data_IF_498502607090
#
_entry.id   IF_498502607090
#
_cell.length_a   1.000
_cell.length_b   1.000
_cell.length_c   1.000
_cell.angle_alpha   90.00
_cell.angle_beta   90.00
_cell.angle_gamma   90.00
#
_symmetry.space_group_name_H-M   'P 1'
#
loop_
_entity.id
_entity.type
_entity.pdbx_description
1 polymer ?
#
# COMPACT_ATOMS: atom_id res chain seq x y z
N UNK A 1 -10.13 0.55 11.73
CA UNK A 1 -11.51 1.91 11.59
C UNK A 1 -10.82 2.89 12.91
N UNK A 2 -10.53 3.85 12.77
CA UNK A 2 -10.88 4.09 14.36
C UNK A 2 -12.27 4.21 15.12
N UNK A 3 -12.05 5.00 16.03
CA UNK A 3 -13.52 4.83 17.14
C UNK A 3 -14.74 5.61 16.58
N UNK A 4 -14.37 6.63 15.54
CA UNK A 4 -15.45 7.52 14.73
C UNK A 4 -15.73 6.87 13.65
N UNK A 5 -15.50 5.36 13.38
CA UNK A 5 -15.60 4.52 12.43
C UNK A 5 -15.08 5.04 11.06
N UNK A 6 -14.38 5.74 10.86
CA UNK A 6 -13.00 6.18 9.86
C UNK A 6 -12.14 5.17 9.56
N UNK A 7 -12.25 5.04 7.54
CA UNK A 7 -10.73 4.19 7.56
C UNK A 7 -9.27 4.93 7.48
N UNK A 8 -9.04 4.80 9.00
CA UNK A 8 -7.47 4.94 8.79
C UNK A 8 -6.07 3.94 8.31
N UNK A 9 -6.49 2.97 8.06
CA UNK A 9 -5.41 1.94 7.80
C UNK A 9 -6.18 1.13 6.98
N UNK A 10 -5.30 0.65 5.69
CA UNK A 10 -5.62 -1.06 5.19
C UNK A 10 -4.96 -1.72 5.86
N UNK A 11 -5.13 -2.86 5.34
CA UNK A 11 -3.79 -4.29 6.15
C UNK A 11 -4.20 -5.09 5.28
N UNK A 12 -4.03 -5.27 4.04
CA UNK A 12 -4.26 -6.28 3.07
C UNK A 12 -2.56 -6.58 2.33
N UNK A 13 -2.13 -7.84 2.33
CA UNK A 13 -1.10 -8.51 1.67
C UNK A 13 -1.70 -9.66 1.28
N UNK A 14 -2.40 -10.49 0.67
CA UNK A 14 -2.56 -11.55 0.05
C UNK A 14 -1.49 -12.87 0.36
N UNK A 15 -0.40 -12.64 0.17
CA UNK A 15 0.46 -13.42 0.22
C UNK A 15 0.96 -14.17 1.59
N UNK A 16 0.94 -12.88 2.45
CA UNK A 16 1.47 -13.10 3.81
C UNK A 16 0.10 -13.35 4.66
N UNK A 17 -0.99 -13.44 4.32
CA UNK A 17 -2.19 -13.51 4.90
C UNK A 17 -2.45 -15.41 5.07
N UNK A 18 -2.23 -15.39 6.25
CA UNK A 18 -2.10 -17.00 7.36
C UNK A 18 -3.03 -17.73 6.92
N UNK A 19 -2.73 -19.13 6.62
CA UNK A 19 -3.72 -19.90 6.10
C UNK A 19 -4.18 -20.62 7.87
N UNK A 20 -4.28 -19.98 9.19
CA UNK A 20 -4.86 -20.10 9.93
C UNK A 20 -5.86 -19.28 10.07
N UNK A 21 -7.36 -19.05 9.87
CA UNK A 21 -8.37 -18.32 9.73
C UNK A 21 -9.28 -18.55 10.55
N UNK A 22 -9.02 -17.43 11.83
CA UNK A 22 -9.80 -17.61 13.10
C UNK A 22 -11.17 -16.90 13.33
N UNK A 23 -11.82 -17.69 12.22
CA UNK A 23 -13.37 -17.13 12.27
C UNK A 23 -14.50 -18.20 12.84
N UNK A 24 -15.54 -18.40 13.18
CA UNK A 24 -16.35 -19.43 12.76
C UNK A 24 -16.86 -20.08 11.48
N UNK A 25 -17.01 -21.00 11.03
CA UNK A 25 -16.83 -21.61 9.92
C UNK A 25 -18.01 -21.01 9.21
N UNK A 26 -18.81 -20.98 9.84
CA UNK A 26 -20.19 -20.09 8.81
C UNK A 26 -19.43 -18.71 8.05
N UNK A 27 -18.64 -18.20 8.75
CA UNK A 27 -18.51 -16.87 8.05
C UNK A 27 -16.87 -16.92 7.72
N UNK A 28 -16.93 -18.10 6.69
CA UNK A 28 -15.90 -18.02 6.02
C UNK A 28 -15.87 -17.75 4.65
N UNK A 29 -17.19 -18.65 3.86
CA UNK A 29 -17.08 -18.23 2.64
C UNK A 29 -17.52 -16.42 2.78
N UNK A 30 -18.56 -15.96 3.70
CA UNK A 30 -18.97 -14.38 3.68
C UNK A 30 -17.97 -13.37 3.35
N UNK A 31 -17.07 -13.56 4.41
CA UNK A 31 -15.47 -13.30 4.26
C UNK A 31 -14.81 -13.06 2.60
N UNK A 32 -14.72 -14.06 2.68
CA UNK A 32 -14.07 -14.38 0.88
C UNK A 32 -15.18 -13.45 -0.41
N UNK A 33 -16.05 -13.40 0.11
CA UNK A 33 -16.71 -12.84 -1.15
C UNK A 33 -17.12 -11.24 -0.84
N UNK A 34 -16.84 -10.94 0.55
CA UNK A 34 -16.98 -9.29 0.81
C UNK A 34 -14.96 -9.24 0.37
N UNK A 35 -14.44 -9.91 0.36
CA UNK A 35 -12.64 -9.07 -0.29
C UNK A 35 -12.58 -9.75 -0.86
N UNK A 36 -13.35 -10.48 -2.17
CA UNK A 36 -13.15 -10.62 -3.83
C UNK A 36 -14.08 -9.39 -4.37
N UNK A 37 -15.29 -8.63 -3.84
CA UNK A 37 -15.13 -7.54 -4.48
C UNK A 37 -15.03 -6.38 -4.06
N UNK A 38 -14.09 -6.19 -2.69
CA UNK A 38 -12.95 -5.16 -2.56
C UNK A 38 -11.85 -5.25 -3.34
N UNK A 39 -11.60 -6.54 -4.09
CA UNK A 39 -10.70 -6.50 -4.36
C UNK A 39 -10.59 -6.16 -6.68
N UNK A 40 -11.95 -6.69 -6.58
CA UNK A 40 -12.60 -6.89 -7.94
C UNK A 40 -12.65 -4.79 -7.92
N UNK A 41 -13.58 -3.81 -7.43
CA UNK A 41 -13.35 -2.65 -7.01
C UNK A 41 -11.66 -2.07 -7.12
N UNK A 42 -10.62 -2.33 -6.21
CA UNK A 42 -8.92 -2.12 -6.85
C UNK A 42 -8.60 -2.55 -7.98
N UNK A 43 -9.50 -3.69 -8.53
CA UNK A 43 -8.41 -3.97 -10.09
C UNK A 43 -9.56 -3.20 -10.84
N UNK A 44 -10.54 -2.66 -10.77
CA UNK A 44 -11.44 -1.57 -11.98
C UNK A 44 -10.09 -0.66 -12.64
N UNK A 45 -10.70 -0.43 -13.95
CA UNK A 45 -9.40 0.51 -14.89
C UNK A 45 -10.31 1.83 -13.71
N UNK A 46 -10.92 2.12 -13.03
CA UNK A 46 -11.32 3.89 -12.71
C UNK A 46 -10.39 3.86 -11.56
N UNK A 47 -10.07 2.72 -10.73
CA UNK A 47 -9.75 3.13 -9.48
C UNK A 47 -8.10 2.61 -9.19
N UNK A 48 -7.72 1.96 -10.67
CA UNK A 48 -6.46 1.81 -10.42
C UNK A 48 -5.66 2.69 -12.16
N UNK A 49 -4.28 3.55 -10.64
CA UNK A 49 -3.19 4.08 -11.54
C UNK A 49 -2.28 3.33 -12.15
N UNK A 50 -1.81 2.93 -13.15
CA UNK A 50 -0.40 2.46 -14.06
C UNK A 50 0.64 3.26 -14.45
N UNK A 51 1.76 3.55 -13.96
CA UNK A 51 2.78 3.64 -14.76
C UNK A 51 4.32 2.92 -14.63
N UNK A 52 5.23 3.38 -15.37
CA UNK A 52 6.45 2.43 -15.34
C UNK A 52 7.69 3.13 -14.65
N UNK A 53 8.22 2.83 -13.65
CA UNK A 53 9.63 3.33 -13.44
C UNK A 53 11.06 3.26 -14.03
N UNK A 54 11.88 3.82 -14.12
CA UNK A 54 12.79 3.96 -14.98
C UNK A 54 14.16 3.87 -13.99
N UNK A 55 15.18 3.53 -14.27
CA UNK A 55 16.09 3.57 -13.64
C UNK A 55 16.82 5.20 -13.31
N UNK A 56 16.75 5.71 -11.98
CA UNK A 56 16.83 6.80 -11.29
C UNK A 56 15.64 7.63 -10.45
N UNK A 57 13.82 6.89 -11.05
CA UNK A 57 12.99 7.22 -9.74
C UNK A 57 12.85 6.45 -8.86
N UNK A 58 12.46 7.43 -8.38
CA UNK A 58 11.49 6.80 -6.94
C UNK A 58 9.97 7.31 -6.59
N UNK A 59 9.41 6.78 -6.27
CA UNK A 59 7.84 6.84 -5.47
C UNK A 59 8.33 6.84 -4.03
N UNK A 60 7.68 7.83 -3.22
CA UNK A 60 7.09 8.03 -2.05
C UNK A 60 5.73 7.16 -1.92
N UNK A 61 5.04 7.44 -0.90
CA UNK A 61 3.60 6.95 -1.13
C UNK A 61 3.12 6.35 0.21
N UNK A 62 2.21 6.78 0.78
CA UNK A 62 1.08 6.05 2.51
C UNK A 62 0.91 4.22 1.67
N UNK A 63 1.82 3.94 2.52
CA UNK A 63 1.94 2.57 2.81
C UNK A 63 0.32 2.12 3.83
N UNK A 64 -0.25 3.17 3.89
CA UNK A 64 -1.50 2.77 5.08
C UNK A 64 -2.47 3.24 4.30
N UNK A 65 -2.58 3.57 2.80
CA UNK A 65 -3.80 4.15 2.38
C UNK A 65 -3.67 3.46 1.04
N UNK A 66 -2.66 3.58 0.79
CA UNK A 66 -2.42 3.26 -0.82
C UNK A 66 -2.12 1.68 -0.99
N UNK A 67 -2.68 0.78 -1.25
CA UNK A 67 -2.62 -0.73 -1.89
C UNK A 67 -1.38 -0.28 -3.29
N UNK A 68 -0.09 -1.65 -3.78
CA UNK A 68 0.23 -0.80 -4.99
C UNK A 68 0.98 -2.74 -5.31
N UNK A 69 0.91 -2.82 -6.23
CA UNK A 69 1.47 -4.44 -7.18
C UNK A 69 1.93 -3.83 -8.03
N UNK A 70 2.02 -4.92 -8.78
CA UNK A 70 3.20 -5.18 -10.35
C UNK A 70 3.11 -5.77 -11.40
N UNK A 71 2.68 -6.05 -12.45
CA UNK A 71 2.61 -6.71 -13.44
C UNK A 71 4.18 -7.59 -13.66
N UNK A 72 3.97 -8.87 -13.88
CA UNK A 72 4.79 -9.89 -14.47
C UNK A 72 5.60 -9.27 -14.81
N UNK A 73 6.91 -9.78 -15.12
CA UNK A 73 7.92 -9.50 -15.48
C UNK A 73 8.57 -11.24 -16.32
N UNK A 74 9.85 -11.02 -17.93
CA UNK A 74 10.31 -12.52 -17.43
C UNK A 74 11.37 -12.88 -16.93
N UNK A 75 11.87 -14.02 -16.45
CA UNK A 75 12.69 -14.40 -15.94
C UNK A 75 13.82 -14.93 -17.10
N UNK A 76 15.34 -14.52 -16.60
CA UNK A 76 16.60 -14.95 -17.39
C UNK A 76 17.64 -15.34 -16.36
N UNK A 77 18.62 -15.30 -17.02
CA UNK A 77 20.27 -15.77 -16.40
C UNK A 77 20.75 -14.90 -15.30
N UNK A 78 20.37 -13.46 -15.77
CA UNK A 78 20.82 -11.88 -15.29
C UNK A 78 19.87 -11.58 -14.36
N UNK A 79 20.18 -10.65 -13.95
CA UNK A 79 19.34 -9.40 -13.20
C UNK A 79 18.78 -8.52 -14.25
N UNK A 80 17.67 -8.58 -14.41
CA UNK A 80 16.75 -7.76 -15.58
C UNK A 80 15.79 -6.88 -14.33
N UNK A 81 15.75 -6.44 -13.42
CA UNK A 81 15.02 -5.58 -12.74
C UNK A 81 15.89 -5.97 -11.21
N UNK A 82 16.02 -4.03 -10.50
CA UNK A 82 16.34 -4.21 -9.17
C UNK A 82 15.74 -3.06 -8.58
N UNK A 83 14.87 -2.84 -7.62
CA UNK A 83 14.51 -2.01 -7.32
C UNK A 83 15.02 -2.03 -5.17
N UNK A 84 15.41 -0.95 -4.77
CA UNK A 84 15.94 -0.72 -3.43
C UNK A 84 14.66 0.20 -2.63
N UNK A 85 14.49 -0.70 -1.71
CA UNK A 85 13.61 0.25 -1.07
C UNK A 85 13.58 0.13 0.70
N UNK A 86 12.86 1.54 1.17
CA UNK A 86 13.29 1.63 2.81
C UNK A 86 11.78 2.10 3.18
N UNK A 87 11.50 2.07 4.52
CA UNK A 87 10.55 2.50 5.01
C UNK A 87 10.62 3.50 6.22
N UNK A 88 9.51 4.58 6.70
CA UNK A 88 9.96 5.72 7.48
C UNK A 88 8.51 5.46 7.96
N UNK A 89 8.57 5.84 9.56
CA UNK A 89 7.73 6.14 10.19
C UNK A 89 6.80 7.49 10.25
N UNK A 90 5.37 7.43 9.63
CA UNK A 90 4.11 8.46 9.82
C UNK A 90 4.59 9.72 10.86
N UNK A 91 5.25 9.17 11.87
CA UNK A 91 5.39 10.00 12.84
C UNK A 91 6.83 10.95 13.09
N UNK A 92 7.65 10.09 12.35
CA UNK A 92 8.95 10.68 11.63
C UNK A 92 8.94 11.92 10.98
N UNK A 93 8.01 11.02 9.47
CA UNK A 93 7.94 12.20 8.15
C UNK A 93 6.83 13.24 8.55
N UNK A 94 6.04 13.16 9.59
CA UNK A 94 5.22 14.41 10.30
C UNK A 94 6.15 15.53 11.50
N UNK A 95 7.02 14.92 11.73
CA UNK A 95 7.88 15.30 12.62
C UNK A 95 8.96 16.43 11.66
N UNK A 96 9.20 15.89 10.53
CA UNK A 96 10.03 17.00 10.04
C UNK A 96 9.22 17.64 8.76
N UNK A 97 7.56 17.34 8.83
CA UNK A 97 6.78 18.36 8.04
C UNK A 97 6.65 19.09 8.79
N UNK A 98 6.52 18.97 10.29
CA UNK A 98 6.01 20.48 11.06
C UNK A 98 7.00 21.39 11.11
N UNK A 99 8.39 21.09 11.41
CA UNK A 99 9.69 21.77 11.05
C UNK A 99 9.78 22.75 9.67
N UNK A 100 9.52 21.64 8.46
CA UNK A 100 9.90 22.36 7.37
C UNK A 100 8.73 22.99 7.13
N UNK A 101 7.45 23.16 7.77
CA UNK A 101 6.25 24.07 7.48
C UNK A 101 6.81 25.61 8.38
N UNK A 102 7.44 25.23 9.80
CA UNK A 102 7.48 26.47 10.62
C UNK A 102 8.84 27.37 9.94
N UNK A 103 10.07 26.30 8.94
CA UNK A 103 10.37 26.91 8.60
C UNK A 103 10.59 27.82 7.03
N UNK A 104 9.88 27.63 6.42
CA UNK A 104 9.26 28.23 5.05
C UNK A 104 8.10 29.11 5.73
N UNK A 105 7.30 29.15 6.29
CA UNK A 105 6.53 30.51 6.91
C UNK A 105 7.67 31.59 8.05
N UNK A 106 8.69 30.90 7.92
CA UNK A 106 9.31 32.16 8.87
C UNK A 106 10.54 32.75 7.82
N UNK A 107 10.66 32.02 6.59
CA UNK A 107 10.94 32.78 5.00
C UNK A 107 12.63 32.30 5.41
N UNK A 108 12.67 31.11 6.45
CA UNK A 108 13.95 30.81 6.44
C UNK A 108 13.92 29.01 5.81
#
# INVERSE_FOLDING_TARGET
LDDKGQVIRINFNNATRDTVFDVPVERVQPFYSALKEFVDLMSSKEYKYTFKMNPGDVIVFDNWRLLHGRRSYEAGTEISRHLEGAYADWDVVMSRLRILRQKVKNGI
#
